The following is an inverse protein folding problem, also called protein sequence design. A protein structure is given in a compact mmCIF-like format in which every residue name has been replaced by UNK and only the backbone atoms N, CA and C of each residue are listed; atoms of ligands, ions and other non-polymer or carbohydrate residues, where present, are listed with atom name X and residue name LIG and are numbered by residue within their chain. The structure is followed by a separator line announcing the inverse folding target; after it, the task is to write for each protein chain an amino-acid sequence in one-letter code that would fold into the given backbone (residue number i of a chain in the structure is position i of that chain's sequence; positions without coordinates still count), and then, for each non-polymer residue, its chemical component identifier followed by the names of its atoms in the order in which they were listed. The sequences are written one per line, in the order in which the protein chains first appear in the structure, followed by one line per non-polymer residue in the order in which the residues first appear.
data_IF_128944552995
#
_entry.id   IF_128944552995
#
_cell.length_a   1.000
_cell.length_b   1.000
_cell.length_c   1.000
_cell.angle_alpha   90.00
_cell.angle_beta   90.00
_cell.angle_gamma   90.00
#
_symmetry.space_group_name_H-M   'P 1'
#
loop_
_entity.id
_entity.type
_entity.pdbx_description
1 polymer ?
#
# COMPACT_ATOMS: atom_id res chain seq x y z
N UNK A 1 27.70 -7.91 46.80
CA UNK A 1 27.65 -8.55 47.92
C UNK A 1 28.83 -7.72 48.53
N UNK A 2 28.64 -7.15 49.47
CA UNK A 2 29.80 -6.84 50.68
C UNK A 2 28.77 -6.09 51.72
N UNK A 3 29.16 -7.42 52.48
CA UNK A 3 29.04 -7.08 54.14
C UNK A 3 29.35 -6.35 55.03
N UNK A 4 28.91 -5.60 55.54
CA UNK A 4 29.24 -4.52 56.71
C UNK A 4 28.68 -4.75 58.16
N UNK A 5 28.65 -6.25 58.96
CA UNK A 5 28.65 -6.24 59.95
C UNK A 5 29.44 -5.77 61.19
N UNK A 6 28.89 -5.19 62.53
CA UNK A 6 29.99 -5.07 63.61
C UNK A 6 30.35 -3.78 63.43
N UNK A 7 30.12 -2.29 63.79
CA UNK A 7 30.24 -1.82 65.11
C UNK A 7 29.27 -1.43 65.82
N UNK A 8 29.32 -1.53 67.22
CA UNK A 8 28.92 -0.51 68.38
C UNK A 8 28.46 -1.21 68.86
N UNK A 9 29.05 -2.10 70.50
CA UNK A 9 28.46 -2.35 71.33
C UNK A 9 28.84 -1.44 72.68
N UNK A 10 28.23 -0.73 73.62
CA UNK A 10 28.64 0.24 74.88
C UNK A 10 27.95 1.38 74.88
N UNK A 11 26.78 1.80 75.16
CA UNK A 11 26.70 2.70 76.22
C UNK A 11 25.52 1.95 77.48
N UNK A 12 26.70 1.84 78.48
CA UNK A 12 26.58 1.89 79.83
C UNK A 12 26.39 3.44 80.40
N UNK A 13 24.74 2.75 80.77
CA UNK A 13 24.31 4.06 81.82
C UNK A 13 24.82 3.88 82.85
N UNK A 14 24.91 5.18 83.42
CA UNK A 14 25.60 5.91 85.06
C UNK A 14 24.45 6.53 85.69
N UNK A 15 24.20 6.62 86.71
CA UNK A 15 23.24 7.11 87.45
C UNK A 15 24.10 8.15 88.71
N UNK A 16 23.06 8.62 88.72
CA UNK A 16 23.10 9.65 90.31
C UNK A 16 24.12 9.99 90.75
N UNK A 17 23.83 11.87 91.21
CA UNK A 17 24.69 12.69 91.60
C UNK A 17 24.45 13.98 92.06
N UNK A 18 23.78 14.46 92.97
CA UNK A 18 24.06 15.84 93.92
C UNK A 18 23.07 17.13 93.53
N UNK A 19 22.08 17.65 93.64
CA UNK A 19 21.85 19.19 94.74
C UNK A 19 23.02 19.97 94.53
N UNK A 20 22.28 21.45 94.21
CA UNK A 20 22.44 22.48 95.00
C UNK A 20 21.33 23.61 94.00
N UNK A 21 20.11 23.70 94.40
CA UNK A 21 19.73 24.96 95.40
C UNK A 21 20.24 26.92 95.23
N UNK A 22 18.70 27.51 95.35
CA UNK A 22 18.58 28.73 94.90
C UNK A 22 17.98 29.39 93.67
N UNK A 23 16.74 30.19 94.06
CA UNK A 23 16.34 30.75 95.31
C UNK A 23 14.75 31.48 94.24
N UNK A 24 13.56 31.44 94.83
CA UNK A 24 12.29 31.88 94.77
C UNK A 24 12.08 33.32 95.30
N UNK A 25 11.48 33.99 93.80
CA UNK A 25 10.65 35.03 94.22
C UNK A 25 9.30 34.47 93.82
N UNK A 26 8.12 35.05 94.27
CA UNK A 26 6.90 34.56 94.79
C UNK A 26 6.44 36.29 93.91
N UNK A 27 5.75 35.97 92.83
CA UNK A 27 4.07 36.69 92.74
C UNK A 27 3.08 36.03 92.09
N UNK A 28 2.41 36.04 93.48
CA UNK A 28 0.52 35.83 93.40
C UNK A 28 -0.21 36.25 91.80
N UNK A 29 -0.73 34.91 91.67
CA UNK A 29 -2.12 35.31 90.66
C UNK A 29 -2.38 33.95 91.06
N UNK A 30 -4.04 34.53 91.85
CA UNK A 30 -5.14 33.59 92.17
C UNK A 30 -6.21 33.35 90.57
N UNK A 31 -6.22 32.14 89.93
CA UNK A 31 -7.36 31.31 89.85
C UNK A 31 -7.24 30.00 89.64
N UNK A 32 -7.72 29.55 90.11
CA UNK A 32 -8.12 27.99 90.10
C UNK A 32 -8.34 27.21 88.96
N UNK A 33 -7.27 26.77 88.24
CA UNK A 33 -7.64 25.93 87.09
C UNK A 33 -6.69 24.41 87.61
N UNK A 34 -7.54 23.22 87.54
CA UNK A 34 -7.32 22.06 87.62
C UNK A 34 -5.66 21.51 86.87
N UNK A 35 -4.61 21.51 88.00
CA UNK A 35 -3.31 21.15 86.84
C UNK A 35 -3.80 19.68 86.55
N UNK A 36 -3.85 18.76 85.01
CA UNK A 36 -4.12 17.45 85.12
C UNK A 36 -3.09 16.95 85.46
N UNK A 37 -2.57 15.52 86.03
CA UNK A 37 -1.16 15.16 86.16
C UNK A 37 -0.58 15.15 84.37
N UNK A 38 1.06 15.20 84.25
CA UNK A 38 1.18 15.08 83.23
C UNK A 38 1.08 13.45 82.97
N UNK A 39 0.94 12.68 81.91
CA UNK A 39 0.69 11.62 81.28
C UNK A 39 2.24 10.83 81.57
N UNK A 40 2.09 9.56 81.93
CA UNK A 40 3.42 9.09 82.05
C UNK A 40 4.22 9.08 80.34
N UNK A 41 4.93 9.98 80.25
CA UNK A 41 6.03 9.69 78.88
C UNK A 41 5.88 8.30 78.33
N UNK A 42 5.73 7.31 77.78
CA UNK A 42 5.78 6.51 77.20
C UNK A 42 7.42 6.37 76.33
N UNK A 43 8.26 5.29 77.03
CA UNK A 43 10.12 5.37 76.81
C UNK A 43 9.79 5.42 75.54
N UNK A 44 11.18 6.53 75.45
CA UNK A 44 11.68 6.78 74.38
C UNK A 44 12.25 5.70 73.24
N UNK A 45 10.93 5.70 72.42
CA UNK A 45 11.24 5.16 71.14
C UNK A 45 12.20 5.81 70.09
N UNK A 46 13.16 4.89 69.82
CA UNK A 46 14.58 5.54 68.97
C UNK A 46 14.09 6.36 68.27
N UNK A 47 14.83 8.06 68.31
CA UNK A 47 14.46 8.74 66.78
C UNK A 47 15.00 8.81 65.88
N UNK A 48 14.22 7.81 64.66
CA UNK A 48 15.09 7.89 63.21
C UNK A 48 14.66 9.22 63.10
N UNK A 49 14.22 10.56 63.00
CA UNK A 49 14.46 11.51 62.66
C UNK A 49 15.36 12.07 62.15
N UNK A 50 16.56 11.75 63.34
CA UNK A 50 17.57 12.53 63.14
C UNK A 50 18.61 12.15 62.11
N UNK A 51 18.42 10.65 61.53
CA UNK A 51 18.96 9.93 60.66
C UNK A 51 19.02 10.43 59.36
N UNK A 52 17.48 11.86 59.06
CA UNK A 52 17.11 12.52 57.85
C UNK A 52 17.49 14.05 57.92
N UNK A 53 17.63 14.09 59.23
CA UNK A 53 18.35 15.88 59.78
C UNK A 53 19.83 15.84 59.49
N UNK A 54 20.74 15.23 58.18
CA UNK A 54 21.53 15.25 58.28
C UNK A 54 22.48 16.27 57.26
N UNK A 55 23.77 16.42 57.15
CA UNK A 55 24.16 17.41 56.71
C UNK A 55 23.44 18.78 56.60
N UNK A 56 23.08 19.47 54.92
CA UNK A 56 21.79 20.45 55.08
C UNK A 56 20.73 20.44 55.22
N UNK A 57 20.38 19.13 55.87
CA UNK A 57 18.83 18.77 56.37
C UNK A 57 18.20 19.05 57.62
N UNK A 58 19.96 19.81 58.77
CA UNK A 58 19.33 19.85 60.14
C UNK A 58 18.83 21.16 60.72
N UNK A 59 18.94 22.28 59.47
CA UNK A 59 18.12 23.26 59.86
C UNK A 59 16.72 23.43 59.38
N UNK A 60 16.47 22.57 58.51
CA UNK A 60 15.53 22.21 57.48
C UNK A 60 14.21 21.54 58.25
N UNK A 61 13.09 22.32 58.41
CA UNK A 61 11.84 21.45 58.83
C UNK A 61 11.83 19.94 57.54
N UNK A 62 11.55 19.06 57.98
CA UNK A 62 11.60 17.79 57.24
C UNK A 62 10.40 16.80 58.00
N UNK A 63 9.34 16.49 57.18
CA UNK A 63 8.11 15.80 57.49
C UNK A 63 8.41 14.41 57.22
N UNK A 64 8.62 13.55 58.58
CA UNK A 64 8.60 12.08 58.51
C UNK A 64 7.88 11.21 59.25
N UNK A 65 7.43 12.13 60.30
CA UNK A 65 6.44 10.82 61.11
C UNK A 65 5.34 10.50 60.91
N UNK A 66 4.27 9.65 61.35
CA UNK A 66 2.80 9.34 60.89
C UNK A 66 1.80 10.56 61.30
N UNK A 67 2.61 11.48 62.24
CA UNK A 67 1.60 12.25 62.24
C UNK A 67 1.41 13.34 61.37
N UNK A 68 2.75 13.32 60.70
CA UNK A 68 2.67 14.66 59.89
C UNK A 68 1.67 13.93 58.46
N UNK A 69 1.29 12.96 58.22
CA UNK A 69 0.18 12.32 56.77
C UNK A 69 -0.97 12.77 57.59
N UNK A 70 -1.02 12.84 59.00
CA UNK A 70 -2.82 13.53 59.19
C UNK A 70 -3.11 14.72 59.34
N UNK A 71 -4.31 14.78 58.50
CA UNK A 71 -4.85 16.79 58.14
C UNK A 71 -4.55 17.45 59.09
N UNK A 72 -4.25 18.29 59.52
CA UNK A 72 -3.84 19.48 60.16
C UNK A 72 -5.19 19.99 61.18
N UNK A 73 -6.15 19.97 60.51
CA UNK A 73 -7.28 20.41 60.90
C UNK A 73 -7.86 19.45 61.89
N UNK A 74 -7.41 18.61 61.76
CA UNK A 74 -7.88 16.91 62.84
C UNK A 74 -6.71 16.58 64.09
N UNK A 75 -5.62 17.08 63.64
CA UNK A 75 -4.43 16.97 64.44
C UNK A 75 -4.62 18.67 65.57
N UNK A 76 -5.11 19.28 64.68
CA UNK A 76 -4.88 20.94 66.05
C UNK A 76 -6.52 21.43 65.37
N UNK A 77 -7.32 21.35 66.14
CA UNK A 77 -8.63 22.11 65.97
C UNK A 77 -8.50 23.33 66.21
N UNK A 78 -7.29 24.28 66.83
CA UNK A 78 -7.39 25.51 66.99
C UNK A 78 -6.49 26.00 66.54
N UNK A 79 -6.02 25.64 65.26
CA UNK A 79 -4.56 26.25 64.56
C UNK A 79 -5.49 28.06 64.35
N UNK A 80 -4.61 28.58 64.38
CA UNK A 80 -4.52 29.92 63.69
C UNK A 80 -3.85 29.81 61.89
N UNK A 81 -4.66 29.78 60.98
CA UNK A 81 -4.27 30.42 59.76
C UNK A 81 -4.23 31.67 59.41
N UNK A 82 -4.05 32.87 59.74
CA UNK A 82 -4.30 33.98 60.14
C UNK A 82 -2.58 34.32 59.25
N UNK A 83 -2.74 35.36 58.08
CA UNK A 83 -1.63 35.71 57.88
C UNK A 83 -1.01 36.52 58.59
N UNK A 84 0.82 36.93 58.56
CA UNK A 84 1.48 37.66 58.94
C UNK A 84 1.37 38.60 59.51
N UNK A 85 1.69 39.40 60.31
CA UNK A 85 0.90 40.81 60.25
C UNK A 85 1.76 41.92 59.27
N UNK A 86 0.89 43.02 58.89
CA UNK A 86 1.57 43.64 58.07
C UNK A 86 3.01 44.13 58.18
N UNK A 87 2.97 44.57 58.96
CA UNK A 87 4.35 45.05 59.75
C UNK A 87 5.22 43.95 59.37
N UNK A 88 5.31 42.54 59.61
CA UNK A 88 5.74 41.69 59.35
C UNK A 88 6.41 41.46 57.67
N UNK A 89 5.23 41.83 57.15
CA UNK A 89 5.13 41.79 55.77
C UNK A 89 5.83 43.13 55.22
N UNK A 90 6.23 44.00 55.56
CA UNK A 90 6.69 44.95 55.20
C UNK A 90 8.30 44.51 55.54
N UNK A 91 8.69 44.42 56.97
CA UNK A 91 9.91 43.91 57.02
C UNK A 91 10.51 42.82 56.16
N UNK A 92 9.78 41.64 55.72
CA UNK A 92 10.22 40.38 55.32
C UNK A 92 10.24 41.65 53.55
N UNK A 93 9.09 42.37 53.17
CA UNK A 93 9.46 42.47 51.80
C UNK A 93 10.66 43.71 51.77
N UNK A 94 10.69 44.67 52.68
CA UNK A 94 12.70 45.61 52.58
C UNK A 94 13.11 44.51 52.46
N UNK A 95 13.43 43.23 53.47
CA UNK A 95 15.02 42.07 53.54
C UNK A 95 15.06 41.80 52.24
N UNK A 96 13.93 41.27 52.13
CA UNK A 96 14.17 40.43 50.45
C UNK A 96 14.49 41.38 49.33
N UNK A 97 13.85 42.25 49.10
CA UNK A 97 13.98 43.39 48.24
C UNK A 97 15.32 43.97 48.11
N UNK A 98 15.85 44.33 49.50
CA UNK A 98 17.77 44.49 49.43
C UNK A 98 18.17 43.00 49.23
N UNK A 99 17.71 42.35 49.36
CA UNK A 99 18.91 40.95 49.91
C UNK A 99 18.73 40.55 47.72
N UNK A 100 17.61 40.83 47.14
CA UNK A 100 17.71 40.52 45.44
C UNK A 100 18.43 41.79 44.80
N UNK A 101 18.36 43.24 45.33
CA UNK A 101 18.97 44.36 44.71
C UNK A 101 20.21 44.14 44.80
N UNK A 102 20.52 43.53 45.75
CA UNK A 102 22.54 43.14 46.01
C UNK A 102 22.40 42.01 44.79
N UNK A 103 21.70 40.93 44.78
CA UNK A 103 21.88 39.81 43.70
C UNK A 103 21.63 40.37 42.03
N UNK A 104 20.69 41.29 42.06
CA UNK A 104 20.88 42.05 40.71
C UNK A 104 21.59 42.97 40.47
N UNK A 105 22.44 44.09 40.94
CA UNK A 105 23.64 44.91 40.84
C UNK A 105 24.92 43.83 40.68
N UNK A 106 24.78 42.62 41.43
CA UNK A 106 26.17 41.86 41.35
C UNK A 106 26.22 41.44 39.61
N UNK A 107 25.36 40.86 39.12
CA UNK A 107 24.75 40.23 38.20
C UNK A 107 24.50 41.42 36.79
N UNK A 108 23.88 42.76 36.82
CA UNK A 108 24.58 43.37 36.12
C UNK A 108 25.42 44.35 36.02
N UNK A 109 26.53 43.84 37.05
CA UNK A 109 27.99 44.28 36.52
C UNK A 109 28.02 45.90 37.38
N UNK A 110 27.33 46.47 38.20
CA UNK A 110 27.16 47.66 38.62
C UNK A 110 27.67 48.17 39.70
N UNK A 111 27.25 46.69 40.57
CA UNK A 111 27.99 46.80 41.93
C UNK A 111 29.99 46.67 41.79
N UNK A 112 30.80 47.66 41.61
CA UNK A 112 32.36 48.00 41.14
C UNK A 112 32.08 48.90 42.93
N UNK A 113 32.45 48.22 43.83
CA UNK A 113 33.05 48.51 44.83
C UNK A 113 33.93 49.82 44.74
N UNK A 114 34.30 50.99 45.00
CA UNK A 114 35.18 51.69 44.46
C UNK A 114 36.16 51.23 45.91
N UNK A 115 37.06 50.09 44.86
CA UNK A 115 38.32 49.26 45.49
C UNK A 115 39.75 49.97 45.68
N UNK A 116 39.66 51.40 46.27
CA UNK A 116 40.34 52.50 46.35
C UNK A 116 40.96 52.45 47.80
N UNK A 117 39.98 52.03 48.83
CA UNK A 117 40.23 52.19 50.08
C UNK A 117 40.71 51.13 50.61
N UNK A 118 41.73 51.03 51.49
CA UNK A 118 42.50 49.71 51.98
C UNK A 118 41.76 49.10 52.82
N UNK A 119 41.73 47.95 53.45
CA UNK A 119 40.60 47.50 54.02
C UNK A 119 41.83 47.10 55.59
N UNK A 120 42.08 47.22 56.52
CA UNK A 120 42.60 46.71 57.94
C UNK A 120 42.01 45.35 58.51
N UNK A 121 42.25 44.20 58.93
CA UNK A 121 41.83 42.85 59.29
C UNK A 121 42.30 42.34 60.59
N UNK A 122 42.37 42.57 62.16
CA UNK A 122 43.04 42.27 62.13
C UNK A 122 42.78 40.51 62.74
N UNK A 123 44.13 39.70 62.41
CA UNK A 123 44.27 37.91 62.76
C UNK A 123 44.92 37.67 63.43
N UNK A 124 44.35 36.72 64.33
CA UNK A 124 44.75 36.05 65.42
C UNK A 124 45.22 34.47 65.38
N UNK A 125 46.05 34.46 64.73
CA UNK A 125 46.42 33.01 64.67
C UNK A 125 46.01 31.74 65.60
N UNK A 126 45.43 30.70 65.00
CA UNK A 126 45.33 29.62 65.93
C UNK A 126 45.92 28.71 66.05
N UNK A 127 47.13 28.68 65.47
CA UNK A 127 48.21 27.47 65.58
C UNK A 127 49.07 27.56 67.09
N UNK A 128 48.15 25.93 67.71
CA UNK A 128 48.77 25.71 68.66
C UNK A 128 49.95 25.03 68.95
N UNK A 129 50.83 25.23 67.66
CA UNK A 129 52.19 24.39 67.22
C UNK A 129 53.14 25.12 67.77
N UNK A 130 52.93 26.58 67.51
CA UNK A 130 54.25 27.43 67.64
C UNK A 130 53.90 28.10 69.19
N UNK A 131 54.82 27.97 69.80
CA UNK A 131 54.95 28.47 71.45
C UNK A 131 55.34 30.20 71.70
N UNK A 132 55.43 30.97 70.55
CA UNK A 132 55.15 31.95 70.54
C UNK A 132 53.91 32.65 71.29
N UNK A 133 53.53 33.50 72.05
CA UNK A 133 52.15 33.51 72.58
C UNK A 133 51.51 34.64 71.57
N UNK A 134 50.28 33.95 70.80
CA UNK A 134 48.97 34.47 70.13
C UNK A 134 50.14 36.16 69.65
N UNK A 135 50.60 35.85 68.23
CA UNK A 135 50.61 37.20 67.85
C UNK A 135 49.54 37.51 66.95
N UNK A 136 49.05 38.75 67.19
CA UNK A 136 47.94 39.29 66.11
C UNK A 136 48.42 39.85 65.28
N UNK A 137 48.43 39.66 64.08
CA UNK A 137 49.03 40.28 62.83
C UNK A 137 47.80 41.43 62.21
N UNK A 138 47.95 42.50 62.12
CA UNK A 138 46.99 43.66 61.34
C UNK A 138 47.73 43.39 59.76
N UNK A 139 46.48 42.50 58.90
CA UNK A 139 46.50 42.70 57.71
C UNK A 139 46.07 43.66 56.31
N UNK A 140 46.96 44.40 55.95
CA UNK A 140 46.12 45.42 55.11
C UNK A 140 45.87 44.65 53.37
N UNK A 141 44.18 44.33 53.43
CA UNK A 141 43.74 44.17 52.30
C UNK A 141 43.59 44.92 50.73
N UNK A 142 43.93 45.19 49.71
CA UNK A 142 44.10 45.93 48.60
C UNK A 142 44.13 45.18 47.42
N UNK A 143 42.61 45.49 46.85
CA UNK A 143 42.37 45.21 45.67
C UNK A 143 43.30 45.14 44.46
N UNK A 144 44.21 44.20 44.27
CA UNK A 144 45.09 45.00 42.69
C UNK A 144 44.02 45.42 41.66
N UNK A 145 44.50 46.45 41.27
CA UNK A 145 44.24 47.23 39.67
C UNK A 145 44.16 46.05 38.80
N UNK A 146 43.26 45.94 38.24
CA UNK A 146 42.96 45.09 36.89
C UNK A 146 42.89 45.45 35.71
N UNK A 147 44.25 45.14 34.30
CA UNK A 147 44.21 45.77 33.04
C UNK A 147 42.31 45.84 32.53
N UNK A 148 42.10 46.98 31.65
CA UNK A 148 40.84 46.66 30.97
C UNK A 148 40.90 46.22 29.80
N UNK A 149 41.62 46.18 29.04
CA UNK A 149 42.05 44.94 27.85
C UNK A 149 42.75 43.73 27.98
N UNK A 150 42.68 43.13 29.12
CA UNK A 150 43.24 41.69 29.48
C UNK A 150 42.02 41.04 29.49
N UNK A 151 42.61 39.79 28.13
CA UNK A 151 41.56 38.93 27.89
C UNK A 151 41.23 38.31 29.14
N UNK A 152 40.13 37.37 29.01
CA UNK A 152 39.99 36.65 30.53
C UNK A 152 40.94 35.29 30.69
N UNK A 153 41.68 35.55 31.85
CA UNK A 153 42.42 34.79 32.21
C UNK A 153 42.35 32.90 32.06
N UNK A 154 40.93 32.92 32.51
CA UNK A 154 40.66 31.24 32.97
C UNK A 154 39.97 30.71 31.76
N UNK A 155 39.65 29.92 31.09
CA UNK A 155 38.30 28.72 30.54
C UNK A 155 37.83 27.80 31.40
N UNK A 156 36.52 28.72 31.71
CA UNK A 156 35.72 27.63 32.45
C UNK A 156 35.29 26.77 31.81
N UNK A 157 35.69 25.59 32.95
CA UNK A 157 34.96 23.79 32.92
C UNK A 157 33.75 23.66 32.66
N UNK A 158 32.55 23.15 32.21
CA UNK A 158 31.22 23.04 32.91
C UNK A 158 31.61 22.09 33.76
N UNK A 159 30.78 22.45 34.89
CA UNK A 159 31.10 21.86 36.09
C UNK A 159 29.47 20.52 35.88
N UNK A 160 29.91 19.18 36.41
CA UNK A 160 28.37 18.69 36.64
C UNK A 160 27.94 18.95 37.52
N UNK A 161 26.32 18.77 37.36
CA UNK A 161 25.31 18.75 38.59
C UNK A 161 25.76 18.25 39.71
N UNK A 162 25.56 19.49 41.00
CA UNK A 162 26.08 19.04 42.29
C UNK A 162 24.47 18.25 42.29
N UNK A 163 24.94 16.42 43.40
CA UNK A 163 24.13 15.79 43.75
C UNK A 163 22.96 16.60 44.56
N UNK A 164 21.51 16.03 43.97
CA UNK A 164 20.72 16.95 44.99
C UNK A 164 20.69 16.85 46.69
N UNK A 165 19.67 17.62 46.77
CA UNK A 165 19.72 17.36 48.47
C UNK A 165 19.02 16.44 48.71
N UNK A 166 19.35 15.34 49.63
CA UNK A 166 18.74 13.93 49.76
C UNK A 166 17.33 14.34 49.93
N UNK A 167 16.70 13.10 49.60
CA UNK A 167 15.07 12.58 48.37
C UNK A 167 14.42 13.37 50.40
N UNK A 168 13.38 14.08 49.82
CA UNK A 168 12.20 13.95 50.82
C UNK A 168 11.20 12.36 51.77
N UNK A 169 11.32 12.49 52.79
CA UNK A 169 10.15 11.48 52.83
C UNK A 169 9.02 11.24 52.14
N UNK A 170 8.42 10.12 51.35
CA UNK A 170 7.41 9.97 50.39
C UNK A 170 6.61 9.42 51.94
N UNK A 171 5.09 10.39 52.06
CA UNK A 171 4.17 9.92 52.70
C UNK A 171 2.88 9.61 51.83
N UNK A 172 3.00 8.82 51.89
CA UNK A 172 1.44 8.06 51.50
C UNK A 172 0.60 7.32 52.21
N UNK A 173 -0.42 7.26 51.82
CA UNK A 173 -1.24 6.24 52.58
C UNK A 173 -1.22 5.12 52.09
N UNK A 174 -1.33 3.94 53.04
CA UNK A 174 -0.63 2.77 53.13
C UNK A 174 -1.20 2.00 51.83
N UNK A 175 -0.26 1.13 50.99
CA UNK A 175 -0.30 0.52 49.43
C UNK A 175 -2.01 -0.45 49.89
N UNK A 176 -3.11 -0.02 48.67
CA UNK A 176 -4.11 -0.99 48.84
C UNK A 176 -3.74 -2.29 48.25
N UNK A 177 -3.85 -2.99 48.23
CA UNK A 177 -3.21 -4.50 47.69
C UNK A 177 -4.29 -4.58 46.65
N UNK A 178 -3.68 -4.36 45.33
CA UNK A 178 -4.33 -4.37 43.99
C UNK A 178 -4.97 -6.23 43.75
N UNK A 179 -6.55 -5.95 43.65
CA UNK A 179 -7.30 -7.10 43.04
C UNK A 179 -7.04 -8.17 42.10
N UNK A 180 -6.74 -9.22 41.91
CA UNK A 180 -6.25 -10.03 40.61
C UNK A 180 -7.16 -9.65 39.62
N UNK A 181 -8.39 -9.12 39.77
CA UNK A 181 -9.59 -8.81 38.91
C UNK A 181 -9.17 -7.45 38.60
N UNK A 182 -8.62 -6.40 39.02
CA UNK A 182 -8.67 -4.75 38.93
C UNK A 182 -6.95 -4.90 38.31
N UNK A 183 -6.22 -6.04 38.53
CA UNK A 183 -4.83 -6.11 37.92
C UNK A 183 -5.38 -6.87 36.18
N UNK A 184 -6.02 -7.85 35.61
CA UNK A 184 -6.37 -8.00 34.73
C UNK A 184 -7.54 -7.11 34.05
N UNK A 185 -7.93 -6.41 34.59
CA UNK A 185 -8.63 -5.67 33.65
C UNK A 185 -7.77 -4.18 33.21
N UNK A 186 -6.60 -4.13 34.23
CA UNK A 186 -5.54 -3.61 33.01
C UNK A 186 -4.61 -3.83 32.62
N UNK A 187 -4.87 -5.25 32.38
CA UNK A 187 -3.94 -5.47 31.71
C UNK A 187 -3.73 -5.15 30.05
N UNK A 188 -2.83 -4.33 29.60
CA UNK A 188 -2.67 -3.95 28.56
C UNK A 188 -2.15 -4.88 27.57
N UNK A 189 -2.77 -5.50 26.55
CA UNK A 189 -2.05 -6.46 25.60
C UNK A 189 -0.72 -6.16 24.81
N UNK A 190 0.03 -6.57 24.32
CA UNK A 190 1.17 -6.41 23.33
C UNK A 190 0.83 -5.47 22.13
N UNK A 191 1.72 -4.85 21.86
CA UNK A 191 1.53 -4.33 20.77
C UNK A 191 1.83 -4.99 19.55
N UNK A 192 1.37 -5.94 18.65
CA UNK A 192 1.48 -6.19 17.63
C UNK A 192 1.04 -5.33 16.07
N UNK A 193 2.31 -5.15 15.36
CA UNK A 193 2.06 -4.41 14.44
C UNK A 193 2.52 -5.12 13.48
N UNK A 194 1.51 -4.37 11.97
CA UNK A 194 1.49 -5.25 10.72
C UNK A 194 2.83 -4.55 9.87
N UNK A 195 3.31 -3.33 10.74
CA UNK A 195 3.86 -2.83 9.27
C UNK A 195 5.82 -3.05 10.14
N UNK A 196 6.18 -3.03 11.83
CA UNK A 196 7.16 -2.63 12.60
C UNK A 196 7.39 -3.85 13.06
N UNK A 197 8.46 -4.45 13.41
CA UNK A 197 9.00 -5.45 13.79
C UNK A 197 10.66 -5.34 14.35
N UNK A 198 10.73 -3.89 14.82
CA UNK A 198 12.22 -3.89 15.15
C UNK A 198 13.18 -4.95 15.52
N UNK A 199 12.85 -5.66 16.40
CA UNK A 199 13.26 -6.56 17.25
C UNK A 199 13.14 -8.13 17.01
N UNK A 200 12.27 -8.28 15.57
CA UNK A 200 11.99 -9.20 14.87
C UNK A 200 11.79 -10.75 14.92
N UNK A 201 10.52 -10.74 15.92
CA UNK A 201 9.57 -11.32 16.81
C UNK A 201 9.25 -11.90 15.80
N UNK A 202 9.38 -13.44 15.69
CA UNK A 202 8.73 -14.80 15.22
C UNK A 202 7.18 -14.46 15.86
N UNK A 203 6.09 -14.22 15.19
CA UNK A 203 4.94 -13.63 15.82
C UNK A 203 4.07 -14.59 15.05
N UNK A 204 2.88 -15.20 15.76
CA UNK A 204 2.12 -16.36 14.56
C UNK A 204 0.74 -15.70 14.29
N UNK A 205 0.51 -15.99 12.80
CA UNK A 205 -0.33 -15.56 12.04
C UNK A 205 -1.61 -14.69 12.53
N UNK A 206 -2.25 -15.56 13.46
CA UNK A 206 -3.70 -15.18 14.48
C UNK A 206 -3.31 -14.18 14.84
N UNK A 207 -2.03 -13.95 15.61
CA UNK A 207 -1.88 -12.25 16.01
C UNK A 207 -1.76 -11.65 15.23
N UNK A 208 -0.95 -11.58 14.31
CA UNK A 208 -1.15 -10.79 13.28
C UNK A 208 -2.39 -10.07 12.62
N UNK A 209 -2.59 -11.09 12.43
CA UNK A 209 -4.28 -10.88 11.84
C UNK A 209 -5.17 -9.65 12.27
N UNK A 210 -5.20 -10.53 13.87
CA UNK A 210 -6.39 -10.11 14.50
C UNK A 210 -6.25 -8.70 15.24
N UNK A 211 -5.00 -8.07 14.57
CA UNK A 211 -5.07 -6.32 14.57
C UNK A 211 -5.44 -6.07 13.44
N UNK A 212 -5.68 -6.75 12.47
CA UNK A 212 -6.72 -5.72 11.42
C UNK A 212 -7.70 -5.28 11.72
N UNK A 213 -8.08 -6.09 12.33
CA UNK A 213 -10.12 -5.66 12.95
C UNK A 213 -10.96 -5.82 11.35
N UNK A 214 -9.98 -6.75 10.06
CA UNK A 214 -11.12 -7.00 8.80
C UNK A 214 -10.85 -8.59 9.29
N UNK A 215 -10.99 -9.07 9.94
CA UNK A 215 -11.65 -10.31 10.16
C UNK A 215 -12.33 -10.49 8.90
N UNK A 216 -12.69 -11.55 8.09
CA UNK A 216 -13.54 -11.66 7.09
C UNK A 216 -15.11 -11.86 7.78
N UNK A 217 -14.88 -12.91 8.53
CA UNK A 217 -15.62 -13.26 9.66
C UNK A 217 -16.44 -12.22 10.15
N UNK A 218 -15.82 -11.46 10.79
CA UNK A 218 -16.36 -9.92 11.50
C UNK A 218 -17.63 -8.45 10.82
N UNK A 219 -16.50 -8.65 9.42
CA UNK A 219 -17.21 -7.68 8.82
C UNK A 219 -17.52 -8.37 7.44
N UNK A 220 -18.27 -9.36 6.97
CA UNK A 220 -18.67 -10.22 5.87
C UNK A 220 -19.60 -10.54 5.84
N UNK A 221 -20.64 -9.76 7.32
CA UNK A 221 -22.20 -9.26 6.95
C UNK A 221 -21.92 -8.18 6.42
N UNK A 222 -21.28 -7.94 5.21
CA UNK A 222 -21.52 -7.05 4.00
C UNK A 222 -23.18 -7.42 3.48
N UNK A 223 -23.62 -7.14 4.16
CA UNK A 223 -25.04 -7.21 3.63
C UNK A 223 -25.22 -6.19 2.70
N UNK A 224 -25.88 -6.64 1.37
CA UNK A 224 -26.03 -5.59 0.40
C UNK A 224 -27.77 -5.82 0.05
N UNK A 225 -27.46 -3.92 -0.32
CA UNK A 225 -28.56 -3.45 -0.07
C UNK A 225 -29.59 -4.14 -1.40
N UNK A 226 -30.58 -3.99 -0.75
CA UNK A 226 -32.10 -4.91 -1.79
C UNK A 226 -32.14 -4.17 -2.70
N UNK A 227 -32.29 -2.65 -2.95
CA UNK A 227 -32.10 -2.14 -4.19
C UNK A 227 -31.29 -2.35 -5.41
N UNK A 228 -30.10 -3.08 -5.08
CA UNK A 228 -29.54 -3.17 -6.38
C UNK A 228 -30.12 -4.91 -6.38
N UNK A 229 -30.92 -5.72 -6.15
CA UNK A 229 -31.66 -6.57 -6.36
C UNK A 229 -32.68 -6.17 -7.34
N UNK A 230 -33.69 -5.30 -6.78
CA UNK A 230 -34.30 -4.41 -7.36
C UNK A 230 -34.11 -3.96 -8.52
N UNK A 231 -33.02 -3.33 -8.79
CA UNK A 231 -32.51 -2.94 -10.03
C UNK A 231 -31.67 -3.99 -10.98
N UNK A 232 -31.53 -4.96 -10.38
CA UNK A 232 -31.63 -6.18 -11.79
C UNK A 232 -32.16 -6.57 -12.05
N UNK A 233 -33.40 -6.83 -11.27
CA UNK A 233 -34.72 -8.02 -11.79
C UNK A 233 -34.86 -6.73 -12.81
N UNK A 234 -35.56 -5.72 -12.42
CA UNK A 234 -36.07 -4.59 -13.52
C UNK A 234 -35.28 -4.39 -14.58
N UNK A 235 -34.08 -4.86 -15.20
CA UNK A 235 -33.03 -4.22 -16.10
C UNK A 235 -33.09 -5.93 -16.79
N UNK A 236 -33.27 -6.84 -16.22
CA UNK A 236 -33.59 -7.97 -17.04
C UNK A 236 -35.33 -8.15 -17.36
N UNK A 237 -36.06 -7.79 -16.70
CA UNK A 237 -37.27 -7.54 -17.21
C UNK A 237 -37.57 -6.78 -18.58
N UNK A 238 -37.28 -5.45 -18.74
CA UNK A 238 -36.86 -4.59 -19.90
C UNK A 238 -36.34 -5.12 -20.60
N UNK A 239 -35.41 -5.60 -20.58
CA UNK A 239 -34.38 -6.56 -21.44
C UNK A 239 -35.62 -7.76 -21.74
N UNK A 240 -36.30 -8.70 -21.50
CA UNK A 240 -36.69 -9.26 -22.03
C UNK A 240 -38.48 -8.82 -23.16
N UNK A 241 -38.51 -7.64 -22.19
CA UNK A 241 -39.74 -7.05 -23.26
C UNK A 241 -39.18 -6.62 -24.32
N UNK A 242 -38.28 -5.98 -24.51
CA UNK A 242 -37.94 -5.48 -25.60
C UNK A 242 -36.87 -6.70 -26.65
N UNK A 243 -36.94 -8.00 -25.86
CA UNK A 243 -36.10 -8.95 -26.93
C UNK A 243 -37.83 -9.30 -27.61
N UNK A 244 -38.81 -9.66 -26.61
CA UNK A 244 -40.34 -10.11 -27.20
C UNK A 244 -40.71 -8.90 -28.28
N UNK A 245 -40.90 -7.71 -27.71
CA UNK A 245 -40.92 -6.94 -28.76
C UNK A 245 -40.19 -7.09 -30.57
N UNK A 246 -39.09 -7.26 -30.52
CA UNK A 246 -38.22 -7.49 -31.64
C UNK A 246 -38.45 -8.76 -32.35
N UNK A 247 -38.57 -9.68 -31.64
CA UNK A 247 -39.07 -10.88 -31.86
C UNK A 247 -40.50 -10.68 -32.54
N UNK A 248 -41.62 -10.15 -32.33
CA UNK A 248 -42.77 -10.09 -32.80
C UNK A 248 -43.13 -8.88 -33.83
N UNK A 249 -42.45 -7.81 -33.97
CA UNK A 249 -42.07 -6.89 -34.84
C UNK A 249 -41.26 -7.82 -36.12
N UNK A 250 -40.42 -8.34 -35.95
CA UNK A 250 -39.65 -9.48 -36.82
C UNK A 250 -39.93 -10.41 -37.76
N UNK A 251 -41.37 -11.20 -36.99
CA UNK A 251 -42.34 -11.96 -37.23
C UNK A 251 -43.40 -10.98 -38.00
N UNK A 252 -43.77 -9.91 -37.65
CA UNK A 252 -45.10 -9.37 -38.33
C UNK A 252 -44.37 -9.25 -39.61
N UNK A 253 -42.84 -8.37 -39.72
CA UNK A 253 -42.31 -8.01 -41.08
C UNK A 253 -42.38 -9.37 -42.25
N UNK A 254 -42.47 -10.08 -41.16
CA UNK A 254 -41.70 -11.11 -41.57
C UNK A 254 -43.07 -11.89 -43.20
N UNK A 255 -44.69 -11.88 -42.17
CA UNK A 255 -45.60 -12.10 -42.37
C UNK A 255 -46.14 -11.10 -43.50
N UNK A 256 -45.68 -9.88 -43.41
CA UNK A 256 -46.09 -8.93 -44.29
C UNK A 256 -45.32 -9.09 -45.64
N UNK A 257 -44.01 -9.78 -46.21
CA UNK A 257 -43.04 -9.95 -46.56
C UNK A 257 -43.45 -10.82 -47.50
N UNK A 258 -44.17 -11.86 -46.67
CA UNK A 258 -44.72 -13.46 -47.60
C UNK A 258 -46.17 -12.88 -48.23
N UNK A 259 -46.79 -12.10 -47.15
CA UNK A 259 -48.01 -11.88 -48.35
C UNK A 259 -47.75 -10.82 -49.42
N UNK A 260 -46.76 -9.86 -49.14
CA UNK A 260 -46.79 -8.91 -50.45
C UNK A 260 -45.87 -9.89 -51.42
N UNK A 261 -45.15 -10.34 -50.98
CA UNK A 261 -44.53 -11.94 -52.27
C UNK A 261 -45.33 -12.76 -52.51
N UNK A 262 -46.36 -12.77 -52.02
CA UNK A 262 -48.00 -13.73 -52.61
C UNK A 262 -48.34 -12.50 -53.57
N UNK A 263 -48.87 -11.98 -53.04
CA UNK A 263 -49.58 -10.81 -54.02
C UNK A 263 -48.76 -10.38 -55.68
N UNK A 264 -47.55 -10.05 -55.06
CA UNK A 264 -46.82 -10.00 -56.54
C UNK A 264 -46.59 -11.43 -57.18
N UNK A 265 -46.69 -12.69 -56.74
CA UNK A 265 -46.78 -13.71 -57.47
C UNK A 265 -48.26 -13.98 -58.57
N UNK A 266 -49.39 -13.55 -57.64
CA UNK A 266 -50.65 -13.72 -57.80
C UNK A 266 -50.45 -13.10 -59.21
N UNK A 267 -50.40 -11.64 -58.91
CA UNK A 267 -50.42 -10.56 -59.83
C UNK A 267 -49.54 -10.97 -60.96
N UNK A 268 -48.13 -11.61 -60.70
CA UNK A 268 -47.39 -12.14 -62.71
C UNK A 268 -48.23 -13.30 -62.95
N UNK A 269 -49.23 -13.83 -62.16
CA UNK A 269 -49.57 -15.48 -62.58
C UNK A 269 -50.78 -14.63 -63.78
N UNK A 270 -51.84 -13.66 -62.78
CA UNK A 270 -52.72 -13.21 -63.72
C UNK A 270 -52.13 -12.04 -65.25
N UNK A 271 -51.03 -11.94 -65.33
CA UNK A 271 -50.57 -11.14 -65.87
C UNK A 271 -50.25 -12.07 -67.37
N UNK A 272 -49.79 -13.17 -66.59
CA UNK A 272 -49.16 -14.52 -67.46
C UNK A 272 -50.56 -15.30 -68.16
N UNK A 273 -51.75 -15.43 -67.50
CA UNK A 273 -53.01 -15.69 -67.72
C UNK A 273 -53.39 -14.78 -68.89
N UNK A 274 -53.15 -13.57 -68.60
CA UNK A 274 -53.87 -12.37 -69.64
C UNK A 274 -53.25 -12.03 -71.21
N UNK A 275 -52.27 -12.53 -70.72
CA UNK A 275 -50.52 -12.60 -72.02
C UNK A 275 -51.15 -14.13 -72.84
N UNK A 276 -51.24 -14.97 -72.02
CA UNK A 276 -51.70 -16.57 -72.74
C UNK A 276 -53.31 -16.35 -73.26
N UNK A 277 -53.84 -15.83 -72.76
CA UNK A 277 -55.35 -15.55 -73.27
C UNK A 277 -55.13 -14.85 -74.66
N UNK A 278 -54.24 -13.68 -74.50
CA UNK A 278 -54.46 -12.67 -75.68
C UNK A 278 -53.24 -13.37 -77.10
N UNK A 279 -52.77 -14.06 -76.70
CA UNK A 279 -52.20 -15.02 -77.52
C UNK A 279 -53.11 -16.34 -78.37
N UNK A 280 -53.60 -16.64 -77.46
CA UNK A 280 -54.68 -17.71 -77.87
C UNK A 280 -55.93 -16.73 -78.88
N UNK A 281 -56.76 -16.04 -78.40
CA UNK A 281 -57.03 -15.08 -78.85
C UNK A 281 -56.50 -14.83 -80.57
N UNK A 282 -55.05 -14.20 -80.42
CA UNK A 282 -54.41 -13.85 -81.95
C UNK A 282 -54.29 -15.18 -82.37
N UNK A 283 -53.81 -15.96 -81.94
CA UNK A 283 -54.10 -17.69 -82.51
C UNK A 283 -55.51 -17.96 -83.41
N UNK A 284 -56.51 -17.49 -82.48
CA UNK A 284 -58.08 -17.67 -83.20
C UNK A 284 -58.62 -17.20 -83.80
N UNK A 285 -57.95 -15.72 -84.19
CA UNK A 285 -58.07 -14.83 -85.20
C UNK A 285 -57.15 -14.73 -86.36
N UNK A 286 -56.26 -15.85 -86.10
CA UNK A 286 -55.27 -16.28 -87.51
C UNK A 286 -56.02 -17.55 -88.09
N UNK A 287 -56.80 -18.16 -87.13
CA UNK A 287 -57.53 -19.22 -87.19
C UNK A 287 -58.95 -18.95 -88.81
N UNK A 288 -59.59 -18.08 -88.25
CA UNK A 288 -60.70 -17.42 -88.90
C UNK A 288 -59.96 -16.55 -89.98
N UNK A 289 -59.21 -16.37 -90.42
CA UNK A 289 -58.49 -15.73 -92.16
C UNK A 289 -58.79 -16.51 -92.97
N UNK A 290 -59.59 -17.42 -93.06
CA UNK A 290 -59.29 -18.69 -94.02
C UNK A 290 -60.47 -19.00 -94.17
N UNK A 291 -62.11 -18.68 -95.23
CA UNK A 291 -63.13 -19.32 -95.48
C UNK A 291 -62.60 -20.58 -96.56
N UNK A 292 -61.69 -21.15 -96.97
CA UNK A 292 -61.94 -22.20 -98.05
C UNK A 292 -60.81 -23.13 -97.62
N UNK A 293 -61.26 -24.54 -97.81
CA UNK A 293 -60.64 -25.81 -97.23
C UNK A 293 -58.94 -25.66 -97.96
N UNK A 294 -59.46 -25.35 -99.27
CA UNK A 294 -57.88 -25.57 -100.00
C UNK A 294 -56.79 -24.81 -99.58
N UNK A 295 -57.09 -23.87 -99.12
CA UNK A 295 -56.31 -22.83 -98.45
C UNK A 295 -55.42 -22.96 -97.58
N UNK A 296 -56.20 -23.36 -96.38
CA UNK A 296 -55.71 -24.05 -95.14
C UNK A 296 -54.69 -25.16 -94.83
N UNK A 297 -54.96 -26.31 -95.87
CA UNK A 297 -54.12 -27.25 -96.15
C UNK A 297 -52.89 -27.10 -96.56
N UNK A 298 -52.72 -25.65 -97.79
CA UNK A 298 -51.44 -25.23 -98.26
C UNK A 298 -50.80 -23.97 -97.23
N UNK A 299 -51.60 -23.84 -96.47
CA UNK A 299 -50.98 -22.83 -94.75
C UNK A 299 -50.41 -23.44 -94.13
N UNK A 300 -50.85 -24.40 -93.66
CA UNK A 300 -50.44 -25.14 -92.75
C UNK A 300 -49.30 -26.26 -92.91
N UNK A 301 -48.82 -26.70 -94.40
CA UNK A 301 -48.09 -27.03 -94.88
C UNK A 301 -46.79 -25.95 -95.33
N UNK A 302 -46.43 -24.99 -95.64
CA UNK A 302 -45.71 -23.86 -95.48
C UNK A 302 -45.50 -23.62 -94.01
N UNK A 303 -46.40 -23.22 -92.90
CA UNK A 303 -46.08 -23.22 -91.78
C UNK A 303 -45.14 -24.44 -91.18
N UNK A 304 -45.93 -25.70 -91.20
CA UNK A 304 -44.81 -26.58 -90.71
C UNK A 304 -43.45 -26.44 -91.16
N UNK A 305 -43.32 -26.71 -92.67
CA UNK A 305 -41.89 -26.31 -92.72
C UNK A 305 -41.14 -25.38 -92.26
N UNK A 306 -41.86 -23.88 -91.92
CA UNK A 306 -41.40 -22.75 -91.30
C UNK A 306 -41.16 -22.92 -90.10
N UNK A 307 -42.01 -24.12 -89.52
CA UNK A 307 -41.81 -23.91 -88.28
C UNK A 307 -40.42 -25.39 -87.73
N UNK A 308 -40.18 -25.85 -88.71
CA UNK A 308 -39.19 -27.38 -88.61
C UNK A 308 -37.95 -26.39 -89.20
N UNK A 309 -37.84 -25.83 -90.10
CA UNK A 309 -36.44 -24.85 -90.39
C UNK A 309 -36.66 -23.73 -89.29
N UNK A 310 -37.08 -23.41 -88.52
CA UNK A 310 -37.12 -22.04 -87.71
C UNK A 310 -36.38 -22.78 -86.29
N UNK A 311 -37.35 -24.06 -85.69
CA UNK A 311 -36.41 -24.60 -85.21
C UNK A 311 -34.85 -25.56 -85.09
N UNK A 312 -34.70 -25.68 -86.38
CA UNK A 312 -33.53 -25.97 -87.08
C UNK A 312 -32.38 -24.67 -87.27
N UNK A 313 -32.98 -23.28 -87.36
CA UNK A 313 -32.43 -22.45 -87.01
C UNK A 313 -31.82 -21.91 -85.97
N UNK A 314 -33.01 -21.93 -85.20
CA UNK A 314 -32.43 -21.77 -83.71
C UNK A 314 -31.91 -22.91 -83.32
N UNK A 315 -31.61 -24.29 -82.97
CA UNK A 315 -30.50 -25.33 -82.91
C UNK A 315 -29.25 -25.71 -83.60
N UNK A 316 -29.67 -24.54 -84.47
CA UNK A 316 -28.05 -24.01 -85.19
C UNK A 316 -26.89 -22.45 -84.60
N UNK A 317 -27.83 -21.83 -84.60
CA UNK A 317 -28.16 -20.41 -83.90
C UNK A 317 -28.17 -20.69 -82.15
N UNK A 318 -28.18 -21.63 -82.15
CA UNK A 318 -28.17 -22.02 -80.51
C UNK A 318 -26.55 -21.88 -80.12
N UNK A 319 -26.34 -21.13 -79.18
CA UNK A 319 -24.46 -21.19 -78.37
C UNK A 319 -24.92 -21.74 -77.72
N UNK A 320 -23.62 -22.62 -77.39
CA UNK A 320 -22.73 -24.46 -77.25
C UNK A 320 -23.90 -24.10 -75.53
N UNK A 321 -23.95 -23.61 -74.77
CA UNK A 321 -24.61 -23.41 -73.53
C UNK A 321 -26.29 -23.47 -73.70
N UNK A 322 -27.14 -23.34 -74.27
CA UNK A 322 -28.00 -24.02 -75.05
C UNK A 322 -28.37 -25.17 -75.47
N UNK A 323 -27.48 -25.77 -76.02
CA UNK A 323 -27.01 -27.04 -76.64
C UNK A 323 -26.67 -27.91 -75.39
N UNK A 324 -25.96 -27.33 -74.60
CA UNK A 324 -25.58 -28.12 -73.36
C UNK A 324 -26.74 -28.27 -72.43
N UNK A 325 -27.70 -27.30 -71.90
CA UNK A 325 -28.78 -27.30 -71.50
C UNK A 325 -29.97 -28.53 -72.19
N UNK A 326 -30.00 -28.15 -73.62
CA UNK A 326 -31.08 -29.71 -74.16
C UNK A 326 -30.67 -31.01 -74.03
N UNK A 327 -29.22 -30.97 -74.24
CA UNK A 327 -28.44 -32.48 -73.80
C UNK A 327 -28.97 -32.68 -72.50
N UNK A 328 -28.22 -32.07 -71.70
CA UNK A 328 -28.53 -32.44 -69.99
C UNK A 328 -29.75 -32.40 -69.76
N UNK A 329 -30.93 -32.08 -70.06
CA UNK A 329 -32.29 -32.48 -70.09
C UNK A 329 -32.60 -33.23 -70.99
N UNK A 330 -32.15 -34.37 -71.73
CA UNK A 330 -32.19 -35.27 -72.76
C UNK A 330 -31.27 -36.22 -71.24
N UNK A 331 -30.23 -36.06 -71.26
CA UNK A 331 -29.10 -37.05 -69.94
C UNK A 331 -29.73 -36.28 -68.79
N UNK A 332 -30.94 -36.87 -68.36
CA UNK A 332 -30.59 -36.82 -66.56
C UNK A 332 -29.48 -37.66 -66.33
N UNK A 333 -29.30 -36.98 -64.78
CA UNK A 333 -28.11 -38.00 -63.97
C UNK A 333 -27.13 -38.02 -64.28
N UNK A 334 -26.32 -38.08 -65.03
CA UNK A 334 -24.48 -38.07 -64.54
C UNK A 334 -23.83 -37.55 -63.84
N UNK A 335 -23.31 -38.61 -63.21
CA UNK A 335 -22.55 -38.09 -62.45
C UNK A 335 -21.02 -37.30 -62.68
N UNK A 336 -20.91 -36.13 -61.37
CA UNK A 336 -19.95 -35.16 -61.94
C UNK A 336 -19.15 -34.99 -62.79
N UNK A 337 -17.81 -36.40 -62.65
CA UNK A 337 -16.79 -36.63 -62.99
C UNK A 337 -17.30 -37.37 -64.36
N UNK A 338 -18.24 -38.12 -64.90
CA UNK A 338 -18.94 -37.73 -66.72
C UNK A 338 -19.32 -36.80 -66.92
N UNK A 339 -19.73 -35.83 -66.42
CA UNK A 339 -20.28 -34.37 -66.93
C UNK A 339 -18.98 -33.55 -67.06
N UNK A 340 -17.79 -33.75 -66.69
CA UNK A 340 -16.52 -32.74 -66.46
C UNK A 340 -15.69 -32.82 -67.59
N UNK A 341 -15.55 -34.47 -68.09
CA UNK A 341 -15.37 -35.01 -69.16
C UNK A 341 -15.90 -34.97 -70.06
N UNK A 342 -17.40 -34.88 -70.53
CA UNK A 342 -18.05 -34.45 -71.25
C UNK A 342 -17.65 -32.98 -71.53
N UNK A 343 -17.52 -31.96 -70.74
CA UNK A 343 -17.48 -30.48 -71.12
C UNK A 343 -18.97 -29.73 -70.97
N UNK A 344 -19.40 -30.61 -69.95
CA UNK A 344 -21.28 -30.07 -69.79
C UNK A 344 -21.17 -28.94 -68.80
N UNK A 345 -20.15 -29.06 -67.75
CA UNK A 345 -20.31 -28.27 -66.67
C UNK A 345 -19.97 -26.86 -66.80
N UNK A 346 -20.88 -25.88 -66.24
CA UNK A 346 -20.39 -24.75 -66.05
C UNK A 346 -19.09 -24.13 -65.68
N UNK A 347 -17.93 -23.86 -65.76
CA UNK A 347 -16.78 -23.72 -64.89
C UNK A 347 -17.05 -22.38 -64.62
N UNK A 348 -16.60 -22.42 -62.78
CA UNK A 348 -17.24 -21.56 -62.42
C UNK A 348 -16.08 -20.51 -62.17
N UNK A 349 -16.62 -18.98 -62.79
CA UNK A 349 -15.21 -18.17 -63.22
C UNK A 349 -15.07 -17.47 -61.76
N UNK A 350 -13.72 -17.97 -61.76
CA UNK A 350 -13.05 -17.00 -60.86
C UNK A 350 -12.62 -15.75 -61.31
N UNK A 351 -13.64 -14.79 -60.32
CA UNK A 351 -13.11 -13.23 -61.14
C UNK A 351 -11.37 -12.39 -61.54
N UNK A 352 -10.54 -13.48 -60.59
CA UNK A 352 -9.15 -13.01 -60.16
C UNK A 352 -8.38 -14.43 -60.64
N UNK A 353 -6.76 -13.82 -60.58
CA UNK A 353 -5.71 -15.06 -60.22
C UNK A 353 -5.99 -15.18 -59.36
N UNK A 354 -6.22 -16.78 -58.93
CA UNK A 354 -5.91 -17.38 -57.70
C UNK A 354 -4.59 -17.57 -56.98
N UNK A 355 -4.76 -16.56 -56.11
CA UNK A 355 -3.22 -16.44 -55.26
C UNK A 355 -3.12 -17.87 -54.66
N UNK A 356 -1.92 -18.45 -54.24
CA UNK A 356 -1.78 -19.25 -53.21
C UNK A 356 -2.16 -19.14 -51.71
N UNK A 357 -2.99 -20.51 -51.88
CA UNK A 357 -3.62 -20.61 -50.40
C UNK A 357 -2.27 -20.46 -49.15
N UNK A 358 -1.44 -20.36 -49.32
CA UNK A 358 0.17 -20.40 -48.52
C UNK A 358 0.01 -18.87 -48.07
N UNK A 359 -0.52 -18.13 -48.81
CA UNK A 359 -0.11 -16.34 -48.79
C UNK A 359 -1.67 -16.00 -47.68
N UNK A 360 -2.57 -16.43 -47.58
CA UNK A 360 -3.67 -16.01 -46.58
C UNK A 360 -3.22 -16.99 -45.30
N UNK A 361 -2.89 -17.83 -45.30
CA UNK A 361 -2.42 -18.68 -43.82
C UNK A 361 -1.29 -18.07 -43.51
N UNK A 362 -0.83 -17.63 -44.26
CA UNK A 362 0.63 -16.42 -43.42
C UNK A 362 -0.17 -15.74 -43.21
N UNK A 363 -0.72 -15.34 -41.69
CA UNK A 363 -1.60 -13.98 -41.32
C UNK A 363 -0.88 -13.10 -41.73
N UNK A 364 -1.59 -11.94 -42.49
CA UNK A 364 -0.96 -10.43 -42.90
C UNK A 364 -1.50 -9.79 -41.69
N UNK A 365 -2.31 -9.79 -40.51
CA UNK A 365 -2.27 -9.03 -39.25
C UNK A 365 -2.11 -9.87 -38.08
N UNK A 366 -0.61 -8.68 -37.80
CA UNK A 366 0.14 -9.52 -36.26
C UNK A 366 0.16 -8.03 -35.86
N UNK A 367 -1.15 -8.38 -34.74
CA UNK A 367 -0.65 -6.61 -34.00
C UNK A 367 -0.18 -6.55 -33.06
N UNK A 368 0.79 -5.96 -33.51
CA UNK A 368 2.07 -5.19 -32.61
C UNK A 368 1.60 -4.63 -31.96
N UNK A 369 1.92 -3.97 -30.42
CA UNK A 369 1.71 -3.50 -29.73
C UNK A 369 2.72 -2.20 -29.61
N UNK A 370 1.91 -0.92 -29.60
CA UNK A 370 3.42 0.22 -29.78
C UNK A 370 4.49 0.00 -29.00
N UNK A 371 4.61 -0.59 -27.93
CA UNK A 371 6.08 -0.13 -27.53
C UNK A 371 6.91 -1.96 -28.25
N UNK A 372 6.71 -2.66 -28.64
CA UNK A 372 6.96 -3.37 -29.42
C UNK A 372 8.20 -3.67 -30.63
N UNK A 373 9.27 -3.09 -30.35
CA UNK A 373 10.44 -3.30 -31.40
C UNK A 373 10.74 -4.38 -31.92
N UNK A 374 10.67 -5.52 -31.59
CA UNK A 374 10.69 -6.79 -32.79
C UNK A 374 9.81 -7.38 -32.64
N UNK A 375 9.51 -8.09 -34.37
CA UNK A 375 8.77 -8.35 -34.30
C UNK A 375 8.17 -10.32 -34.25
N UNK A 376 9.68 -11.17 -33.47
CA UNK A 376 9.98 -12.01 -33.24
C UNK A 376 10.86 -12.34 -32.10
N UNK A 377 10.63 -13.67 -31.67
CA UNK A 377 11.12 -13.66 -30.07
C UNK A 377 12.82 -13.79 -30.59
N UNK A 378 13.46 -13.73 -29.82
CA UNK A 378 15.04 -14.17 -29.59
C UNK A 378 15.37 -15.39 -29.57
N UNK A 379 14.66 -15.95 -29.24
CA UNK A 379 14.59 -17.77 -28.60
C UNK A 379 13.57 -18.33 -29.45
N UNK A 380 13.32 -19.31 -30.70
CA UNK A 380 12.61 -20.26 -30.88
C UNK A 380 11.68 -21.47 -29.69
N UNK A 381 12.62 -21.38 -28.92
CA UNK A 381 12.03 -22.58 -27.87
C UNK A 381 10.82 -21.66 -27.02
N UNK A 382 10.79 -20.39 -27.04
CA UNK A 382 9.93 -19.51 -26.18
C UNK A 382 8.47 -19.36 -27.18
N UNK A 383 8.84 -19.25 -28.28
CA UNK A 383 7.58 -18.98 -29.54
C UNK A 383 7.27 -20.50 -29.84
N UNK A 384 7.85 -21.70 -29.36
CA UNK A 384 6.78 -22.91 -29.55
C UNK A 384 6.10 -23.27 -28.73
N UNK A 385 5.14 -23.60 -28.50
CA UNK A 385 4.27 -24.25 -27.55
C UNK A 385 4.64 -25.60 -26.87
N UNK A 386 5.17 -26.61 -27.45
CA UNK A 386 5.64 -27.90 -27.37
C UNK A 386 6.73 -28.51 -27.59
N UNK A 387 7.93 -28.64 -27.17
CA UNK A 387 9.31 -29.43 -27.85
C UNK A 387 9.42 -30.48 -27.53
N UNK A 388 8.67 -31.55 -27.21
CA UNK A 388 8.47 -32.76 -28.06
C UNK A 388 7.04 -33.63 -27.71
N UNK A 389 6.73 -33.71 -28.62
CA UNK A 389 4.87 -34.98 -28.44
C UNK A 389 5.18 -36.40 -29.05
N UNK A 390 5.13 -36.91 -27.99
CA UNK A 390 5.44 -38.52 -29.13
C UNK A 390 3.85 -38.69 -29.93
N UNK A 391 3.64 -38.77 -31.05
CA UNK A 391 2.66 -39.28 -31.67
C UNK A 391 2.81 -40.56 -31.84
N UNK A 392 1.39 -41.41 -31.10
CA UNK A 392 1.28 -42.46 -30.93
C UNK A 392 0.70 -43.27 -32.22
N UNK A 393 0.64 -42.65 -33.56
CA UNK A 393 0.55 -42.78 -34.64
C UNK A 393 1.74 -43.43 -35.34
N UNK A 394 3.04 -43.11 -35.08
CA UNK A 394 4.18 -43.44 -35.19
C UNK A 394 5.21 -44.50 -34.50
N UNK A 395 4.02 -45.34 -33.58
CA UNK A 395 4.84 -46.32 -32.88
C UNK A 395 4.42 -47.85 -33.14
N UNK A 396 3.87 -47.80 -34.60
CA UNK A 396 3.85 -49.39 -35.47
C UNK A 396 4.89 -49.42 -36.95
N UNK A 397 5.24 -48.00 -36.59
CA UNK A 397 6.27 -47.72 -38.05
C UNK A 397 7.83 -48.17 -37.56
N UNK A 398 8.64 -49.00 -38.57
CA UNK A 398 9.30 -49.66 -38.38
C UNK A 398 10.39 -48.43 -38.07
N UNK A 399 11.54 -48.59 -36.58
CA UNK A 399 12.20 -47.25 -35.88
C UNK A 399 13.34 -46.62 -37.31
N UNK A 400 13.57 -47.60 -38.18
CA UNK A 400 15.08 -47.82 -39.10
C UNK A 400 13.68 -46.59 -40.64
N UNK A 401 12.46 -46.81 -40.47
CA UNK A 401 12.12 -46.54 -41.59
C UNK A 401 11.90 -45.31 -41.37
N UNK A 402 11.22 -44.89 -40.49
CA UNK A 402 10.60 -43.62 -39.97
C UNK A 402 12.08 -42.57 -39.65
N UNK A 403 13.31 -43.36 -39.33
CA UNK A 403 14.42 -42.32 -39.18
C UNK A 403 14.92 -41.85 -40.60
N UNK A 404 14.90 -42.96 -41.63
CA UNK A 404 15.04 -42.17 -42.35
C UNK A 404 13.89 -41.34 -43.84
N UNK A 405 12.71 -42.14 -43.35
CA UNK A 405 11.93 -40.40 -44.32
C UNK A 405 11.95 -39.39 -42.96
N UNK A 406 12.53 -39.11 -41.50
CA UNK A 406 12.75 -37.98 -41.22
C UNK A 406 14.01 -36.99 -41.83
N UNK A 407 14.82 -38.04 -41.69
CA UNK A 407 16.32 -37.65 -42.65
C UNK A 407 16.41 -37.00 -44.21
N UNK A 408 15.17 -37.61 -45.04
CA UNK A 408 15.06 -37.32 -45.87
C UNK A 408 13.93 -35.90 -46.35
N UNK A 409 13.39 -35.64 -45.23
CA UNK A 409 12.28 -34.64 -45.30
C UNK A 409 13.35 -33.44 -44.81
N UNK A 410 13.17 -32.43 -45.94
CA UNK A 410 13.79 -31.44 -46.40
C UNK A 410 13.03 -30.33 -45.33
N UNK A 411 11.87 -30.72 -44.26
CA UNK A 411 11.34 -29.81 -43.80
C UNK A 411 12.07 -28.14 -43.05
N UNK A 412 13.43 -29.24 -42.69
CA UNK A 412 14.62 -28.36 -41.73
C UNK A 412 15.66 -27.23 -42.22
N UNK A 413 15.71 -27.66 -43.53
CA UNK A 413 16.66 -27.15 -44.01
C UNK A 413 16.57 -25.57 -44.13
N UNK A 414 15.66 -24.89 -44.18
CA UNK A 414 15.47 -23.30 -43.72
C UNK A 414 15.63 -23.25 -42.60
N UNK A 415 15.45 -23.51 -41.67
CA UNK A 415 16.03 -23.69 -40.19
C UNK A 415 16.87 -23.85 -39.41
N UNK A 416 18.38 -24.55 -40.83
CA UNK A 416 20.05 -24.26 -39.82
C UNK A 416 20.43 -22.83 -40.26
N UNK A 417 21.64 -23.18 -39.82
CA UNK A 417 22.52 -22.15 -39.88
C UNK A 417 22.80 -21.78 -41.78
N UNK A 418 22.57 -20.21 -41.59
CA UNK A 418 23.13 -19.80 -42.88
C UNK A 418 24.47 -20.27 -43.20
N UNK A 419 24.81 -21.38 -44.18
CA UNK A 419 25.78 -21.60 -45.19
C UNK A 419 25.99 -20.29 -45.62
N UNK A 420 27.46 -19.72 -45.75
CA UNK A 420 27.72 -18.89 -46.29
C UNK A 420 28.61 -19.65 -47.22
N UNK A 421 28.33 -19.15 -48.62
CA UNK A 421 29.25 -19.64 -49.84
C UNK A 421 30.55 -18.75 -49.65
N UNK A 422 31.96 -19.25 -49.63
CA UNK A 422 33.30 -18.55 -49.54
C UNK A 422 33.62 -18.93 -51.17
N UNK A 423 33.30 -18.12 -51.60
CA UNK A 423 34.59 -17.21 -52.58
C UNK A 423 33.96 -16.48 -53.65
N UNK A 424 34.77 -15.20 -54.02
CA UNK A 424 34.97 -14.33 -55.07
C UNK A 424 35.81 -13.15 -54.64
N UNK A 425 37.35 -13.10 -54.99
CA UNK A 425 38.16 -12.37 -54.78
C UNK A 425 37.30 -11.06 -55.59
N UNK A 426 37.85 -9.61 -54.93
CA UNK A 426 37.51 -8.56 -55.73
C UNK A 426 37.47 -7.46 -54.82
N UNK A 427 38.18 -6.16 -54.46
CA UNK A 427 38.68 -5.00 -54.39
C UNK A 427 38.42 -4.43 -52.48
N UNK A 428 39.74 -4.45 -52.22
CA UNK A 428 39.83 -3.15 -50.86
C UNK A 428 38.96 -2.47 -51.06
N UNK A 429 38.30 -2.01 -49.84
CA UNK A 429 38.54 -0.57 -49.48
C UNK A 429 38.50 -0.18 -48.16
N UNK A 430 39.56 0.00 -47.30
CA UNK A 430 39.46 0.17 -45.80
C UNK A 430 39.40 1.66 -45.29
N UNK A 431 38.60 1.71 -44.27
CA UNK A 431 38.86 3.15 -42.98
C UNK A 431 38.55 2.38 -42.33
N UNK A 432 39.48 2.71 -41.29
CA UNK A 432 39.49 2.23 -39.41
C UNK A 432 38.42 3.69 -39.11
N UNK A 433 37.31 3.76 -38.02
CA UNK A 433 36.71 4.77 -37.24
C UNK A 433 37.14 4.28 -35.64
N UNK A 434 37.95 5.12 -35.23
CA UNK A 434 38.33 5.05 -33.96
C UNK A 434 36.92 5.14 -32.97
N UNK A 435 37.33 4.32 -32.13
CA UNK A 435 36.10 3.68 -30.92
C UNK A 435 36.91 4.29 -29.58
N UNK A 436 36.80 5.86 -29.53
CA UNK A 436 37.45 7.06 -28.44
C UNK A 436 36.03 8.09 -27.70
N UNK A 437 34.77 7.40 -28.28
CA UNK A 437 33.98 8.39 -28.42
C UNK A 437 32.58 8.20 -27.30
N UNK A 438 33.00 6.92 -26.40
CA UNK A 438 32.25 6.59 -25.55
C UNK A 438 32.74 5.91 -24.71
N UNK A 439 33.35 6.91 -23.71
CA UNK A 439 34.12 6.15 -22.28
C UNK A 439 32.89 5.65 -21.16
N UNK A 440 33.53 4.19 -21.39
CA UNK A 440 33.44 3.21 -20.55
C UNK A 440 34.56 2.07 -20.10
N UNK A 441 35.46 2.89 -18.86
CA UNK A 441 36.37 2.15 -18.48
C UNK A 441 35.38 1.11 -17.81
N UNK A 442 35.55 -0.12 -17.71
CA UNK A 442 35.23 -0.96 -17.23
C UNK A 442 36.40 -2.05 -16.36
N UNK A 443 36.70 -1.36 -14.94
CA UNK A 443 37.27 -1.96 -13.82
C UNK A 443 37.49 -3.25 -13.78
N UNK A 444 38.03 -4.09 -14.49
CA UNK A 444 38.15 -5.28 -13.94
C UNK A 444 38.70 -5.74 -12.30
N UNK A 445 37.91 -6.09 -10.91
CA UNK A 445 38.79 -6.77 -10.24
C UNK A 445 38.84 -8.17 -11.00
N UNK A 446 40.53 -8.57 -10.51
CA UNK A 446 41.15 -9.47 -10.26
C UNK A 446 40.87 -10.36 -9.28
N UNK A 447 40.07 -11.50 -8.85
CA UNK A 447 40.46 -12.11 -8.12
C UNK A 447 41.20 -13.02 -8.16
N UNK A 448 42.54 -13.05 -7.14
CA UNK A 448 43.35 -13.94 -7.04
C UNK A 448 44.69 -13.08 -7.67
#
# INVERSE_FOLDING_TARGET
MFSIGQYLSQVRGDSAGSTASGTSTATTNTNNQVVLAPEPKKAPSRDYTQLIRTGENRDRVIQSSIDDVKPLRQRKRNISLQKPSEEQILECTERTRKALDNVLQTKLGTLKKDKSKPDYVRYTSSNILNDAPTSSRIIKIIDKQQDPMAPPKFKQKKQFERPPSPPAPILHAPTKKVTAEEQKQWYIPPAISNWKNPNGFTIALDKRLAVDGRDPSANASVEINEKFVNLADSLDKADQDVRNEIKIRHALKKMEAEKLTREKEERLRQLAQKTREDRARIQSRQQERFENEDERRRTLDREERRRKAERELKMSKMGKEQKIRSMAKTLGDRDISERAQLGVSKATKSIETQFDSRLFTKSTQITNSEDQVYDSELFVQQAISNIYKVSNSSRDQDPDEALHDLTSEKRFESLGPVQFEKSGEGSSNSKPVDDSEYGLQVKRQRTE
#
